data_IF_315876530900
#
_entry.id   IF_315876530900
#
_cell.length_a   1.000
_cell.length_b   1.000
_cell.length_c   1.000
_cell.angle_alpha   90.00
_cell.angle_beta   90.00
_cell.angle_gamma   90.00
#
_symmetry.space_group_name_H-M   'P 1'
#
loop_
_entity.id
_entity.type
_entity.pdbx_description
1 polymer ?
#
# COMPACT_ATOMS: atom_id res chain seq x y z
N UNK A 1 -14.40 -0.76 -18.83
CA UNK A 1 -15.76 0.00 -18.79
C UNK A 1 -15.32 0.99 -17.85
N UNK A 2 -16.23 1.89 -17.80
CA UNK A 2 -15.99 3.40 -17.71
C UNK A 2 -16.47 3.42 -16.19
N UNK A 3 -17.69 2.69 -16.11
CA UNK A 3 -18.45 2.70 -15.11
C UNK A 3 -17.71 2.06 -13.19
N UNK A 4 -16.83 1.31 -13.54
CA UNK A 4 -15.75 0.30 -12.58
C UNK A 4 -14.64 1.67 -12.07
N UNK A 5 -14.12 2.41 -12.98
CA UNK A 5 -13.18 3.04 -12.72
C UNK A 5 -13.86 4.67 -12.33
N UNK A 6 -14.82 5.08 -12.66
CA UNK A 6 -15.51 5.80 -11.76
C UNK A 6 -16.12 5.46 -10.44
N UNK A 7 -16.21 4.40 -10.06
CA UNK A 7 -17.00 3.49 -8.46
C UNK A 7 -15.78 4.02 -7.59
N UNK A 8 -14.52 3.18 -8.39
CA UNK A 8 -13.58 2.88 -7.85
C UNK A 8 -13.01 4.18 -6.95
N UNK A 9 -13.16 4.95 -8.04
CA UNK A 9 -12.09 6.91 -8.01
C UNK A 9 -13.20 7.27 -7.01
N UNK A 10 -14.40 7.37 -6.76
CA UNK A 10 -15.67 8.06 -6.11
C UNK A 10 -14.83 7.26 -4.53
N UNK A 11 -15.28 5.84 -4.18
CA UNK A 11 -14.60 5.23 -3.34
C UNK A 11 -13.07 5.62 -2.66
N UNK A 12 -12.15 5.96 -3.10
CA UNK A 12 -10.91 6.24 -3.02
C UNK A 12 -10.97 7.88 -2.81
N UNK A 13 -12.15 8.63 -2.79
CA UNK A 13 -12.22 10.14 -3.10
C UNK A 13 -12.49 10.12 -1.76
N UNK A 14 -13.92 9.46 -1.45
CA UNK A 14 -14.42 9.41 -0.03
C UNK A 14 -13.94 8.59 0.97
N UNK A 15 -12.96 8.02 0.75
CA UNK A 15 -11.99 7.08 2.23
C UNK A 15 -13.15 6.06 2.78
N UNK A 16 -14.07 5.87 2.13
CA UNK A 16 -14.82 4.89 2.86
C UNK A 16 -14.50 3.56 2.88
N UNK A 17 -13.90 3.06 2.46
CA UNK A 17 -13.01 1.62 2.38
C UNK A 17 -12.18 2.07 3.81
N UNK A 18 -12.01 2.98 4.45
CA UNK A 18 -11.02 3.59 5.66
C UNK A 18 -11.39 3.72 7.23
N UNK A 19 -10.48 3.16 8.28
CA UNK A 19 -11.77 3.43 9.17
C UNK A 19 -12.06 4.74 9.76
N UNK A 20 -12.92 5.58 10.42
CA UNK A 20 -13.60 6.45 10.76
C UNK A 20 -12.67 7.90 10.97
N UNK A 21 -11.73 7.41 11.87
CA UNK A 21 -10.24 8.26 12.05
C UNK A 21 -9.49 8.49 11.40
N UNK A 22 -8.97 7.77 10.52
CA UNK A 22 -8.46 8.28 9.26
C UNK A 22 -9.24 8.99 8.20
N UNK A 23 -10.24 8.65 7.87
CA UNK A 23 -11.28 9.49 7.42
C UNK A 23 -11.62 10.93 7.59
N UNK A 24 -11.87 11.15 8.65
CA UNK A 24 -11.95 12.14 9.36
C UNK A 24 -10.64 13.19 9.59
N UNK A 25 -9.42 12.51 9.83
CA UNK A 25 -8.06 13.38 9.20
C UNK A 25 -8.08 13.74 7.93
N UNK A 26 -8.43 12.76 6.66
CA UNK A 26 -8.26 13.25 5.52
C UNK A 26 -8.97 14.25 5.17
N UNK A 27 -10.56 13.98 5.32
CA UNK A 27 -11.33 15.29 5.33
C UNK A 27 -11.09 16.53 5.72
N UNK A 28 -10.68 16.84 7.04
CA UNK A 28 -9.70 17.52 8.08
C UNK A 28 -8.66 18.42 7.32
N UNK A 29 -7.74 17.33 6.53
CA UNK A 29 -6.69 18.25 5.81
C UNK A 29 -6.99 18.71 4.57
N UNK A 30 -8.02 17.91 4.04
CA UNK A 30 -8.39 18.77 2.42
C UNK A 30 -9.46 19.82 2.91
N UNK A 31 -9.89 20.41 3.72
CA UNK A 31 -10.51 21.68 4.16
C UNK A 31 -9.24 22.73 4.49
N UNK A 32 -8.17 22.14 5.16
CA UNK A 32 -7.32 23.31 5.53
C UNK A 32 -6.94 23.43 6.70
N UNK A 33 -7.72 22.15 7.41
CA UNK A 33 -7.30 22.17 8.88
C UNK A 33 -6.79 21.58 9.69
N UNK A 34 -5.74 20.62 9.18
CA UNK A 34 -4.78 19.72 9.10
C UNK A 34 -3.76 20.34 7.78
N UNK A 35 -2.14 20.47 8.38
CA UNK A 35 -1.17 20.93 7.53
C UNK A 35 -0.61 19.51 7.38
N UNK A 36 0.28 19.27 6.27
CA UNK A 36 1.66 18.50 6.30
C UNK A 36 1.01 16.92 6.41
N UNK A 37 -0.31 16.38 6.28
CA UNK A 37 -0.62 15.20 6.42
C UNK A 37 -0.89 14.36 4.33
N UNK A 38 0.18 13.68 4.52
CA UNK A 38 0.84 12.96 3.40
C UNK A 38 -0.40 12.00 2.83
N UNK A 39 -1.04 11.11 3.84
CA UNK A 39 -1.89 10.09 4.12
C UNK A 39 -1.63 8.62 4.10
N UNK A 40 -2.52 7.84 4.37
CA UNK A 40 -2.07 6.68 4.53
C UNK A 40 -1.43 5.87 4.02
N UNK A 41 -0.55 4.66 4.35
CA UNK A 41 0.32 4.15 3.75
C UNK A 41 -0.06 3.26 2.42
N UNK A 42 -1.24 3.08 2.59
CA UNK A 42 -1.38 2.05 1.32
C UNK A 42 -2.03 3.06 -0.22
N UNK A 43 -2.02 5.01 -0.11
CA UNK A 43 -1.60 5.35 -0.86
C UNK A 43 -0.21 5.98 -1.15
N UNK A 44 0.55 6.02 -0.90
CA UNK A 44 2.04 6.56 -0.88
C UNK A 44 2.66 5.36 -1.43
N UNK A 45 1.89 4.10 -1.57
CA UNK A 45 2.64 2.98 -1.79
C UNK A 45 2.58 2.44 -2.93
N UNK A 46 3.22 1.70 -3.82
CA UNK A 46 2.72 0.46 -5.37
C UNK A 46 3.37 -0.83 -5.33
N UNK A 47 2.78 -2.03 -5.53
CA UNK A 47 3.10 -2.50 -5.61
C UNK A 47 2.92 -3.53 -7.32
N UNK A 48 3.68 -4.47 -7.78
CA UNK A 48 2.99 -5.38 -8.62
C UNK A 48 1.85 -5.95 -8.10
N UNK A 49 0.79 -6.63 -8.96
CA UNK A 49 -0.46 -7.38 -8.71
C UNK A 49 -0.08 -8.33 -7.98
N UNK A 50 1.06 -9.42 -8.24
CA UNK A 50 1.69 -10.58 -7.72
C UNK A 50 1.82 -10.28 -6.35
N UNK A 51 2.04 -9.34 -6.21
CA UNK A 51 2.51 -8.84 -4.93
C UNK A 51 1.70 -8.36 -3.67
N UNK A 52 0.42 -7.91 -4.25
CA UNK A 52 -0.57 -7.10 -3.62
C UNK A 52 -1.03 -8.15 -2.25
N UNK A 53 -1.47 -9.38 -2.34
CA UNK A 53 -1.76 -10.00 -1.73
C UNK A 53 -0.52 -9.92 0.21
N UNK A 54 0.25 -10.39 -0.54
CA UNK A 54 1.43 -10.90 0.47
C UNK A 54 1.37 -9.20 1.31
N UNK A 55 1.41 -8.21 0.33
CA UNK A 55 2.04 -7.25 0.95
C UNK A 55 1.15 -6.51 1.76
N UNK A 56 -0.29 -6.15 1.36
CA UNK A 56 -1.19 -6.05 1.91
C UNK A 56 -1.26 -6.88 3.40
N UNK A 57 -1.26 -8.43 3.48
CA UNK A 57 -0.81 -9.05 4.65
C UNK A 57 0.03 -8.64 5.81
N UNK A 58 1.23 -8.51 5.08
CA UNK A 58 2.45 -8.27 5.67
C UNK A 58 2.26 -6.67 6.08
N UNK A 59 1.63 -5.69 5.49
CA UNK A 59 1.52 -4.09 6.75
C UNK A 59 0.32 -4.57 7.50
N UNK A 60 -1.00 -5.26 7.31
CA UNK A 60 -2.09 -4.96 8.06
C UNK A 60 -2.67 -3.63 8.38
N UNK A 61 -2.73 -3.66 9.78
CA UNK A 61 -3.48 -2.34 10.02
C UNK A 61 -2.46 -1.50 9.48
N UNK A 62 -1.16 -1.76 9.10
CA UNK A 62 -0.38 -0.54 9.29
C UNK A 62 -0.66 0.60 7.68
N UNK A 63 -1.44 -0.23 7.00
CA UNK A 63 -1.71 0.49 5.62
C UNK A 63 -2.82 1.69 5.90
N UNK A 64 -3.54 1.78 7.16
CA UNK A 64 -4.14 2.93 7.70
C UNK A 64 -3.39 4.07 8.50
N UNK A 65 -2.16 3.64 8.48
CA UNK A 65 -1.42 4.68 9.30
C UNK A 65 -1.09 5.94 8.18
N UNK A 66 -1.38 7.19 9.09
CA UNK A 66 -0.80 8.26 8.09
C UNK A 66 0.28 8.88 8.25
N UNK A 67 1.13 9.10 7.19
CA UNK A 67 2.21 9.57 7.45
C UNK A 67 1.90 11.00 7.22
N UNK A 68 2.89 11.70 8.01
CA UNK A 68 2.48 13.43 8.35
C UNK A 68 3.99 13.87 8.68
N UNK A 69 4.43 15.35 8.49
CA UNK A 69 5.63 16.08 8.29
C UNK A 69 6.45 15.79 9.34
N UNK A 70 5.79 16.05 10.29
CA UNK A 70 6.46 15.79 11.79
C UNK A 70 6.22 16.02 12.79
N UNK A 71 6.29 15.77 13.76
CA UNK A 71 5.30 15.31 15.52
C UNK A 71 4.58 16.33 15.66
N UNK A 72 4.66 17.55 15.44
CA UNK A 72 3.98 18.78 15.66
C UNK A 72 2.58 18.74 14.82
N UNK A 73 2.47 17.87 13.77
CA UNK A 73 1.49 17.51 12.37
C UNK A 73 0.73 16.49 13.25
N UNK A 74 1.54 15.17 13.77
CA UNK A 74 0.80 14.25 14.79
C UNK A 74 0.07 14.80 15.45
N UNK A 75 0.70 15.92 16.49
CA UNK A 75 -0.26 16.31 17.74
C UNK A 75 -1.24 17.36 17.24
N UNK A 76 -1.38 17.53 16.41
CA UNK A 76 -1.93 18.60 15.68
C UNK A 76 -3.53 17.59 15.31
N UNK A 77 -2.75 16.70 14.75
CA UNK A 77 -4.11 15.43 13.97
C UNK A 77 -4.68 14.74 15.50
N UNK A 78 -3.76 14.31 16.21
CA UNK A 78 -4.18 13.82 17.97
C UNK A 78 -5.11 14.68 18.29
N UNK A 79 -4.92 15.67 18.63
CA UNK A 79 -6.27 16.98 19.24
C UNK A 79 -7.06 17.16 18.48
N UNK A 80 -6.98 16.66 16.81
CA UNK A 80 -8.64 17.07 16.46
C UNK A 80 -9.35 15.79 16.70
N UNK A 81 -8.40 14.88 16.45
CA UNK A 81 -9.24 13.49 16.95
C UNK A 81 -10.01 13.43 18.62
N UNK A 82 -9.58 13.72 19.16
CA UNK A 82 -9.40 14.22 20.86
C UNK A 82 -10.73 14.85 20.88
N UNK A 83 -10.73 16.23 20.40
CA UNK A 83 -11.74 17.19 19.99
C UNK A 83 -13.28 16.80 19.71
N UNK A 84 -13.05 16.07 18.64
CA UNK A 84 -13.90 15.39 17.61
C UNK A 84 -14.65 14.43 18.67
N UNK A 85 -13.83 13.55 18.88
CA UNK A 85 -14.33 12.03 19.06
C UNK A 85 -14.40 11.31 18.05
N UNK A 86 -13.08 11.38 17.03
CA UNK A 86 -12.68 10.75 15.89
C UNK A 86 -12.52 9.65 16.36
N UNK A 87 -12.02 8.98 17.43
CA UNK A 87 -11.61 7.60 17.68
C UNK A 87 -9.82 7.96 17.54
N UNK A 88 -9.42 6.39 16.93
CA UNK A 88 -7.93 6.65 17.19
C UNK A 88 -7.16 6.49 15.70
N UNK A 89 -6.02 7.29 15.62
CA UNK A 89 -5.52 6.78 14.51
C UNK A 89 -3.60 6.72 14.74
N UNK A 90 -3.25 5.98 13.98
CA UNK A 90 -1.61 6.07 14.09
C UNK A 90 -1.00 7.13 12.98
N UNK A 91 -0.06 7.62 13.45
CA UNK A 91 0.97 9.26 12.99
C UNK A 91 2.55 8.75 12.63
N UNK A 92 2.77 8.65 11.79
CA UNK A 92 3.85 8.22 11.43
C UNK A 92 4.64 9.77 10.68
N UNK A 93 5.41 10.06 11.56
CA UNK A 93 6.01 11.56 11.08
C UNK A 93 7.81 11.19 10.12
N UNK A 94 7.51 12.09 9.34
CA UNK A 94 9.04 11.62 8.15
C UNK A 94 10.43 11.86 9.05
N UNK A 95 10.81 12.52 9.72
CA UNK A 95 12.01 12.94 10.21
C UNK A 95 11.99 11.98 11.60
N UNK A 96 10.61 10.97 11.97
CA UNK A 96 10.76 10.18 13.45
C UNK A 96 11.18 8.81 13.17
N UNK A 97 10.00 8.51 12.16
CA UNK A 97 10.89 7.09 11.70
C UNK A 97 12.00 6.93 11.05
N UNK A 98 12.70 5.31 11.91
CA UNK A 98 14.55 5.15 11.14
C UNK A 98 13.68 3.93 10.27
N UNK A 99 14.43 3.78 9.54
CA UNK A 99 14.35 2.57 8.84
C UNK A 99 14.77 1.02 9.53
N UNK A 100 14.18 -0.30 9.24
CA UNK A 100 14.50 -1.50 9.68
C UNK A 100 14.88 -2.02 8.73
N UNK A 101 15.79 -3.02 8.78
CA UNK A 101 16.39 -4.20 7.72
C UNK A 101 16.68 -5.58 8.38
N UNK A 102 16.20 -6.22 7.96
CA UNK A 102 16.69 -7.69 8.08
C UNK A 102 18.29 -7.98 7.88
N UNK A 103 18.43 -8.22 9.25
CA UNK A 103 20.22 -8.55 9.48
C UNK A 103 20.29 -9.94 9.50
N UNK A 104 19.38 -11.23 8.52
CA UNK A 104 19.51 -12.62 8.15
C UNK A 104 20.73 -12.72 7.37
N UNK A 105 21.79 -13.52 7.34
CA UNK A 105 22.43 -13.81 6.16
C UNK A 105 22.04 -14.89 5.32
N UNK A 106 22.15 -14.52 4.66
CA UNK A 106 21.95 -16.12 3.44
C UNK A 106 20.06 -16.10 3.35
N UNK A 107 19.36 -15.62 3.79
CA UNK A 107 17.72 -15.44 3.33
C UNK A 107 17.67 -15.77 2.17
N UNK A 108 17.81 -14.67 1.33
CA UNK A 108 17.91 -14.78 0.13
C UNK A 108 18.33 -15.75 -1.19
N UNK A 109 18.91 -17.13 -0.32
CA UNK A 109 18.98 -18.02 -0.89
C UNK A 109 18.48 -19.46 -0.89
N UNK A 110 17.36 -18.79 0.38
CA UNK A 110 16.57 -20.21 0.49
C UNK A 110 15.42 -20.19 -0.63
N UNK A 111 14.90 -21.36 -0.54
CA UNK A 111 14.05 -22.32 -1.53
C UNK A 111 13.08 -21.46 -1.57
N UNK A 112 12.37 -20.74 -2.56
CA UNK A 112 10.86 -19.88 -2.36
C UNK A 112 11.25 -18.49 -1.88
N UNK A 113 12.21 -17.98 -1.59
CA UNK A 113 12.96 -16.62 -1.19
C UNK A 113 12.23 -15.81 -2.40
N UNK A 114 11.52 -14.67 -2.64
CA UNK A 114 10.97 -13.75 -3.41
C UNK A 114 11.57 -12.42 -3.22
N UNK A 115 11.70 -12.19 -2.12
CA UNK A 115 12.24 -10.71 -1.80
C UNK A 115 12.10 -10.47 -0.46
N UNK A 116 12.86 -9.27 0.25
CA UNK A 116 11.88 -8.35 1.31
C UNK A 116 11.37 -7.55 0.63
N UNK A 117 9.88 -7.58 1.93
CA UNK A 117 8.99 -6.75 1.67
C UNK A 117 8.87 -5.25 1.08
N UNK A 118 9.99 -4.68 1.60
CA UNK A 118 9.74 -3.35 1.21
C UNK A 118 10.57 -3.03 -0.24
N UNK A 119 11.29 -4.05 -0.70
CA UNK A 119 11.83 -4.00 -1.70
C UNK A 119 10.79 -4.46 -3.12
N UNK A 120 9.84 -4.77 -2.52
CA UNK A 120 8.61 -5.32 -3.81
C UNK A 120 7.70 -4.29 -4.12
N UNK A 121 7.99 -3.30 -2.98
CA UNK A 121 7.32 -1.85 -3.48
C UNK A 121 7.92 -0.65 -3.34
N UNK A 122 7.06 0.35 -4.74
CA UNK A 122 7.67 1.33 -5.19
C UNK A 122 6.93 2.39 -4.03
N UNK A 123 7.66 3.27 -3.70
CA UNK A 123 7.00 4.79 -3.30
C UNK A 123 8.07 5.66 -3.28
N UNK A 124 7.61 7.21 -3.23
CA UNK A 124 8.80 8.50 -3.57
C UNK A 124 9.85 8.39 -2.34
N UNK A 125 10.97 8.67 -2.42
CA UNK A 125 11.87 8.50 -1.66
C UNK A 125 11.81 9.04 -0.43
N UNK A 126 11.42 10.44 0.04
CA UNK A 126 11.16 10.56 0.46
C UNK A 126 9.78 9.98 2.16
N UNK A 127 9.34 8.43 1.34
CA UNK A 127 9.08 8.00 2.04
C UNK A 127 9.01 6.22 2.23
N UNK A 128 10.87 6.21 1.96
CA UNK A 128 11.54 5.17 1.69
C UNK A 128 11.66 5.03 3.12
N UNK A 129 12.18 5.36 4.16
CA UNK A 129 12.17 5.22 5.76
C UNK A 129 11.13 4.43 6.13
N UNK A 130 9.88 5.17 5.94
CA UNK A 130 8.74 4.81 6.33
C UNK A 130 8.44 3.08 5.74
N UNK A 131 8.67 3.09 4.91
CA UNK A 131 8.75 1.50 3.86
C UNK A 131 9.34 0.47 4.18
N UNK A 132 10.85 1.10 4.86
CA UNK A 132 11.95 -0.01 5.46
C UNK A 132 11.30 0.02 6.97
N UNK A 133 10.97 0.75 7.51
CA UNK A 133 10.47 0.52 8.80
C UNK A 133 9.26 -0.03 8.97
N UNK A 134 8.63 -0.48 8.34
CA UNK A 134 7.15 -1.84 7.82
C UNK A 134 7.56 -2.77 7.26
N UNK A 135 8.15 -2.96 6.23
CA UNK A 135 8.49 -3.95 5.80
C UNK A 135 9.92 -4.53 5.57
N UNK A 136 10.61 -3.58 6.03
CA UNK A 136 12.32 -4.08 5.94
C UNK A 136 12.86 -5.52 6.28
N UNK A 137 11.77 -6.06 7.54
CA UNK A 137 12.01 -7.21 7.74
C UNK A 137 10.95 -8.76 7.59
N UNK A 138 10.81 -8.12 7.01
CA UNK A 138 9.58 -9.08 6.40
C UNK A 138 9.97 -9.48 5.59
N UNK A 139 9.99 -11.43 5.13
CA UNK A 139 10.14 -12.39 4.03
C UNK A 139 8.55 -12.17 3.20
N UNK A 140 8.82 -12.01 1.66
CA UNK A 140 7.79 -12.92 0.92
C UNK A 140 8.35 -14.29 0.26
N UNK A 141 7.64 -15.13 0.43
CA UNK A 141 8.35 -16.33 0.25
C UNK A 141 6.72 -17.08 -1.09
N UNK A 142 7.45 -17.63 -2.17
CA UNK A 142 6.88 -18.47 -2.91
C UNK A 142 5.13 -18.93 -2.59
N UNK A 143 5.26 -20.24 -1.24
CA UNK A 143 4.45 -21.06 -0.56
C UNK A 143 4.72 -21.44 0.57
N UNK A 144 3.88 -21.47 1.16
CA UNK A 144 3.51 -22.21 2.88
C UNK A 144 4.49 -23.05 3.03
N UNK A 145 5.40 -24.04 2.30
CA UNK A 145 6.49 -25.47 2.67
C UNK A 145 7.48 -24.35 2.72
N UNK A 146 7.51 -23.68 1.73
CA UNK A 146 9.05 -22.81 1.78
C UNK A 146 9.05 -21.89 2.74
N UNK A 147 7.78 -21.01 3.04
CA UNK A 147 7.67 -20.67 4.63
C UNK A 147 7.97 -21.07 5.22
N UNK A 148 7.18 -22.11 5.70
CA UNK A 148 7.68 -22.61 6.90
C UNK A 148 9.61 -23.19 7.30
N UNK A 149 10.24 -24.38 5.99
CA UNK A 149 11.12 -23.87 5.99
C UNK A 149 12.42 -23.03 6.53
N UNK A 150 12.27 -21.96 5.89
CA UNK A 150 13.31 -20.64 6.47
C UNK A 150 12.64 -20.79 7.57
N UNK A 151 11.22 -20.40 8.13
CA UNK A 151 11.42 -20.21 9.99
C UNK A 151 11.79 -21.07 10.73
N UNK A 152 11.86 -22.61 10.28
CA UNK A 152 12.40 -23.47 11.02
C UNK A 152 14.20 -22.96 11.11
N UNK A 153 14.68 -22.72 9.80
CA UNK A 153 16.30 -22.60 9.70
C UNK A 153 16.70 -21.23 10.45
N UNK A 154 16.03 -20.16 10.68
CA UNK A 154 15.87 -18.94 10.86
C UNK A 154 15.33 -18.88 12.74
N UNK A 155 15.03 -20.15 12.76
CA UNK A 155 14.38 -19.69 14.12
C UNK A 155 13.21 -19.32 14.67
N UNK A 156 12.34 -18.83 13.78
CA UNK A 156 10.99 -17.94 12.97
C UNK A 156 11.34 -16.38 13.83
N UNK A 157 12.47 -15.73 13.99
CA UNK A 157 13.22 -14.81 13.82
C UNK A 157 12.43 -13.42 13.61
N UNK A 158 11.96 -13.71 12.34
CA UNK A 158 11.35 -12.50 11.49
C UNK A 158 10.02 -12.85 10.47
N UNK A 159 9.19 -12.46 10.75
CA UNK A 159 7.85 -12.28 10.00
C UNK A 159 8.05 -12.76 8.31
N UNK A 160 7.44 -13.98 8.06
CA UNK A 160 7.62 -14.35 6.31
C UNK A 160 5.96 -14.26 6.04
N UNK A 161 5.63 -13.96 4.91
CA UNK A 161 4.35 -14.09 4.08
C UNK A 161 4.29 -14.54 3.23
N UNK A 162 3.73 -15.64 2.57
CA UNK A 162 3.69 -16.24 1.42
C UNK A 162 2.94 -15.07 0.47
N UNK A 163 3.32 -16.03 -1.20
CA UNK A 163 2.39 -14.67 -2.17
C UNK A 163 0.77 -14.93 -1.79
N UNK A 164 0.38 -15.94 -1.80
CA UNK A 164 -1.28 -16.20 -1.41
C UNK A 164 -1.79 -15.64 0.21
N UNK A 165 -1.01 -15.27 1.48
CA UNK A 165 -1.04 -14.19 1.97
C UNK A 165 -1.19 -15.04 3.42
N UNK A 166 -0.23 -16.56 3.30
CA UNK A 166 -0.53 -17.02 4.92
C UNK A 166 0.74 -16.36 5.52
N UNK A 167 1.10 -16.59 7.00
CA UNK A 167 2.27 -15.74 7.65
C UNK A 167 2.96 -16.78 8.25
N UNK A 168 3.68 -16.90 8.43
CA UNK A 168 4.95 -17.27 9.90
C UNK A 168 4.74 -16.10 10.53
N UNK A 169 4.63 -16.06 11.80
CA UNK A 169 4.76 -15.00 12.89
C UNK A 169 6.57 -15.10 13.70
N UNK A 170 7.03 -14.08 14.17
CA UNK A 170 8.41 -14.41 14.45
C UNK A 170 7.51 -15.23 16.27
N UNK A 171 8.46 -16.10 16.99
CA UNK A 171 8.15 -17.20 17.80
C UNK A 171 7.54 -17.82 17.23
N UNK A 172 6.80 -18.31 15.64
CA UNK A 172 6.63 -19.49 15.27
C UNK A 172 4.90 -19.94 15.36
N UNK A 173 4.34 -19.09 15.62
CA UNK A 173 2.87 -19.04 15.03
C UNK A 173 2.36 -18.36 13.49
N UNK A 174 1.31 -19.77 13.43
CA UNK A 174 0.74 -19.48 12.06
C UNK A 174 -0.82 -18.83 11.81
N UNK A 175 -0.64 -18.10 10.47
CA UNK A 175 -2.43 -17.12 10.66
C UNK A 175 -1.84 -17.45 8.84
N UNK A 176 -3.09 -18.07 8.40
CA UNK A 176 -3.60 -18.66 7.18
C UNK A 176 -5.11 -18.76 7.25
N UNK A 177 -5.55 -19.12 5.96
CA UNK A 177 -6.51 -19.19 5.15
C UNK A 177 -7.31 -18.61 4.17
N UNK A 178 -8.36 -18.59 3.85
CA UNK A 178 -8.46 -17.72 2.53
C UNK A 178 -8.67 -16.00 2.85
N UNK A 179 -8.35 -15.52 1.52
CA UNK A 179 -7.87 -13.80 1.42
C UNK A 179 -8.84 -13.45 0.63
N UNK A 180 -9.93 -12.51 0.61
CA UNK A 180 -10.50 -12.20 -0.10
C UNK A 180 -9.90 -11.11 -1.07
N UNK A 181 -9.05 -11.20 -2.40
CA UNK A 181 -8.15 -10.82 -3.37
C UNK A 181 -9.02 -9.20 -3.37
N UNK A 182 -9.96 -8.99 -3.82
CA UNK A 182 -10.72 -8.11 -4.37
C UNK A 182 -11.04 -6.77 -3.42
N UNK A 183 -10.80 -7.17 -2.01
CA UNK A 183 -11.60 -6.55 -0.85
C UNK A 183 -10.41 -5.60 -0.30
N UNK A 184 -9.38 -5.43 -0.75
CA UNK A 184 -8.05 -4.70 -0.24
C UNK A 184 -7.73 -3.25 -0.67
N UNK A 185 -6.92 -2.91 -0.01
CA UNK A 185 -7.03 -0.97 -0.13
C UNK A 185 -5.94 -0.96 -1.60
N UNK A 186 -4.78 -2.11 -1.35
CA UNK A 186 -3.60 -1.94 -2.61
C UNK A 186 -4.64 -2.48 -3.98
N UNK A 187 -4.89 -3.44 -4.21
CA UNK A 187 -6.07 -4.05 -4.68
C UNK A 187 -6.53 -3.04 -5.63
N UNK A 188 -7.78 -2.17 -4.71
CA UNK A 188 -8.39 -1.11 -5.12
C UNK A 188 -7.38 0.10 -5.92
N UNK A 189 -6.56 0.86 -5.22
CA UNK A 189 -5.63 1.69 -5.69
C UNK A 189 -5.21 1.03 -6.74
N UNK A 190 -4.03 -0.18 -7.07
CA UNK A 190 -3.99 -0.74 -8.06
C UNK A 190 -4.98 -0.91 -9.21
N UNK A 191 -5.95 -1.30 -9.02
CA UNK A 191 -6.75 -1.32 -10.23
C UNK A 191 -7.37 -0.32 -11.00
N UNK A 192 -7.18 0.98 -10.19
CA UNK A 192 -7.92 2.51 -10.50
C UNK A 192 -7.02 2.66 -11.02
N UNK A 193 -5.40 2.93 -11.41
CA UNK A 193 -4.35 2.79 -12.06
C UNK A 193 -4.36 2.45 -12.88
N UNK A 194 -4.67 0.99 -12.84
CA UNK A 194 -4.68 -0.07 -14.17
C UNK A 194 -5.53 0.97 -15.01
N UNK A 195 -7.20 1.18 -14.46
CA UNK A 195 -8.29 1.44 -15.42
C UNK A 195 -8.03 2.67 -15.65
N UNK A 196 -7.63 4.14 -15.30
CA UNK A 196 -6.68 5.42 -15.35
C UNK A 196 -5.87 5.35 -16.32
N UNK A 197 -4.82 4.87 -16.53
CA UNK A 197 -4.13 4.87 -17.38
C UNK A 197 -4.71 3.98 -18.95
N UNK A 198 -5.38 2.75 -18.85
CA UNK A 198 -5.87 2.40 -19.81
C UNK A 198 -7.05 3.06 -20.70
N UNK A 199 -7.66 4.33 -19.56
CA UNK A 199 -8.76 4.97 -20.39
C UNK A 199 -7.62 6.61 -20.94
N UNK A 200 -7.11 6.68 -20.26
CA UNK A 200 -5.81 7.55 -21.24
C UNK A 200 -5.49 7.28 -22.50
N UNK A 201 -4.78 5.74 -22.44
CA UNK A 201 -4.63 5.03 -23.89
C UNK A 201 -5.49 5.42 -24.79
N UNK A 202 -6.51 4.99 -24.69
CA UNK A 202 -7.60 4.87 -25.57
C UNK A 202 -8.59 5.98 -25.89
N UNK A 203 -8.09 7.83 -25.03
CA UNK A 203 -8.36 8.45 -25.45
C UNK A 203 -7.23 9.24 -26.22
N UNK A 204 -6.36 8.77 -26.13
CA UNK A 204 -5.36 9.18 -27.12
C UNK A 204 -5.13 8.66 -28.14
N UNK A 205 -5.71 7.24 -28.25
CA UNK A 205 -5.79 6.42 -29.67
C UNK A 205 -7.18 7.19 -30.35
N UNK A 206 -7.91 7.67 -29.65
CA UNK A 206 -9.62 8.20 -30.43
C UNK A 206 -8.80 9.38 -30.84
N UNK A 207 -8.21 10.23 -30.63
CA UNK A 207 -7.89 11.68 -30.67
C UNK A 207 -6.65 11.47 -32.01
N UNK A 208 -5.98 10.34 -31.88
CA UNK A 208 -5.24 10.17 -33.23
C UNK A 208 -6.05 9.76 -34.14
N UNK A 209 -7.73 8.91 -34.34
CA UNK A 209 -7.96 8.33 -35.26
C UNK A 209 -8.75 9.72 -35.64
N UNK A 210 -9.29 10.10 -34.81
CA UNK A 210 -9.65 11.28 -35.31
C UNK A 210 -9.06 12.68 -36.05
N UNK A 211 -7.85 12.58 -35.55
CA UNK A 211 -7.18 13.63 -36.25
C UNK A 211 -6.55 12.80 -37.74
N UNK A 212 -6.32 11.81 -38.23
CA UNK A 212 -6.44 10.87 -39.19
C UNK A 212 -7.37 10.83 -40.38
N UNK A 213 -8.05 10.85 -39.58
CA UNK A 213 -9.61 10.96 -40.07
C UNK A 213 -9.87 12.40 -40.96
N UNK A 214 -9.95 12.82 -40.33
CA UNK A 214 -9.84 14.64 -40.37
C UNK A 214 -8.64 15.22 -41.64
N UNK A 215 -7.54 14.90 -41.59
CA UNK A 215 -6.79 15.29 -42.65
C UNK A 215 -6.85 14.18 -43.68
N UNK A 216 -7.51 13.51 -44.25
CA UNK A 216 -7.53 12.28 -44.94
C UNK A 216 -9.12 12.97 -45.55
N UNK A 217 -10.06 13.61 -44.71
CA UNK A 217 -11.06 14.37 -45.75
C UNK A 217 -10.74 15.63 -45.97
N UNK A 218 -9.73 16.13 -45.59
CA UNK A 218 -9.44 17.23 -46.29
C UNK A 218 -8.44 17.12 -47.61
N UNK A 219 -7.91 16.38 -47.66
CA UNK A 219 -7.22 15.61 -48.71
C UNK A 219 -8.16 15.28 -49.76
N UNK A 220 -9.07 14.98 -50.00
CA UNK A 220 -10.01 14.57 -51.04
C UNK A 220 -10.74 15.96 -51.16
#
# INVERSE_FOLDING_TARGET
>A
PPAKAGVYRAMEQDFESYQKSVRSVMQESRRGGLQHIHGPVSRLIHTEDRFTTAIEIALGAAMQQIVVGDESDAKAAIAFLKRTGGGRATFLPLGAIAPRTLQEPGVERCRGFVGIASRLVRCEERYRDIVENLLGRIVIAEELDSAVAMAKQYRSRFKIVTLDGQVMNPGGSMTGGSVAKEAGLLFRANELQRLTRQEQEQKGKKEETERALAEAQRAV
#
